data_IF_851677149154
#
_entry.id   IF_851677149154
#
_cell.length_a   1.000
_cell.length_b   1.000
_cell.length_c   1.000
_cell.angle_alpha   90.00
_cell.angle_beta   90.00
_cell.angle_gamma   90.00
#
_symmetry.space_group_name_H-M   'P 1'
#
loop_
_entity.id
_entity.type
_entity.pdbx_description
1 polymer ?
#
# COMPACT_ATOMS: atom_id res chain seq x y z
N UNK A 1 25.53 14.38 -50.51
CA UNK A 1 24.57 15.32 -49.60
C UNK A 1 23.91 14.20 -48.99
N UNK A 2 24.14 13.67 -47.54
CA UNK A 2 23.33 12.49 -47.10
C UNK A 2 22.48 13.11 -46.04
N UNK A 3 21.47 13.03 -46.14
CA UNK A 3 20.51 12.99 -44.85
C UNK A 3 20.41 12.31 -44.20
N UNK A 4 20.72 12.79 -42.82
CA UNK A 4 20.29 11.96 -41.55
C UNK A 4 19.19 12.63 -40.95
N UNK A 5 17.82 11.99 -41.13
CA UNK A 5 16.91 12.09 -40.21
C UNK A 5 16.08 10.90 -39.62
N UNK A 6 16.46 10.48 -39.23
CA UNK A 6 15.99 8.92 -38.03
C UNK A 6 16.61 8.82 -36.86
N UNK A 7 16.53 9.43 -36.04
CA UNK A 7 16.55 9.11 -34.46
C UNK A 7 15.54 9.94 -33.30
N UNK A 8 14.53 9.58 -33.22
CA UNK A 8 13.31 10.47 -32.67
C UNK A 8 12.28 9.71 -32.83
N UNK A 9 11.99 8.62 -31.76
CA UNK A 9 11.23 7.61 -31.76
C UNK A 9 11.31 6.86 -30.43
N UNK A 10 12.28 6.28 -30.38
CA UNK A 10 12.71 5.32 -28.89
C UNK A 10 12.26 5.82 -27.65
N UNK A 11 12.33 7.55 -27.36
CA UNK A 11 12.39 7.52 -25.88
C UNK A 11 10.71 7.94 -25.54
N UNK A 12 9.73 8.04 -26.57
CA UNK A 12 8.69 8.32 -26.17
C UNK A 12 7.47 6.91 -25.98
N UNK A 13 8.36 6.02 -26.66
CA UNK A 13 7.73 4.53 -26.87
C UNK A 13 7.95 4.05 -24.99
N UNK A 14 9.00 4.14 -24.72
CA UNK A 14 10.01 3.86 -23.43
C UNK A 14 8.89 4.19 -22.63
N UNK A 15 8.69 5.39 -22.13
CA UNK A 15 7.97 6.58 -21.71
C UNK A 15 6.66 6.03 -21.42
N UNK A 16 5.77 5.54 -22.68
CA UNK A 16 5.00 5.06 -22.72
C UNK A 16 4.66 3.79 -21.85
N UNK A 17 6.06 2.77 -22.18
CA UNK A 17 5.62 1.41 -21.63
C UNK A 17 6.54 1.62 -20.22
N UNK A 18 6.49 2.74 -19.43
CA UNK A 18 6.65 3.17 -18.26
C UNK A 18 5.74 3.38 -17.75
N UNK A 19 4.50 4.28 -18.19
CA UNK A 19 3.36 5.35 -17.35
C UNK A 19 2.78 4.26 -16.77
N UNK A 20 2.67 4.29 -15.21
CA UNK A 20 2.29 3.84 -14.16
C UNK A 20 0.20 3.85 -14.72
N UNK A 21 -0.34 3.22 -14.11
CA UNK A 21 -2.12 3.00 -14.49
C UNK A 21 -2.44 4.65 -13.73
N UNK A 22 -1.34 5.05 -12.75
CA UNK A 22 -1.95 6.40 -12.21
C UNK A 22 -1.98 7.25 -12.61
N UNK A 23 -0.57 7.41 -13.54
CA UNK A 23 -0.11 8.66 -14.35
C UNK A 23 -0.80 8.78 -15.73
N UNK A 24 -1.60 7.64 -16.38
CA UNK A 24 -2.52 7.29 -17.27
C UNK A 24 -3.85 7.52 -16.79
N UNK A 25 -4.29 7.34 -15.72
CA UNK A 25 -5.81 8.01 -14.96
C UNK A 25 -5.71 9.21 -15.10
N UNK A 26 -4.80 10.41 -14.02
CA UNK A 26 -4.49 11.43 -14.42
C UNK A 26 -4.48 12.21 -15.69
N UNK A 27 -3.64 11.44 -16.29
CA UNK A 27 -3.88 11.85 -17.83
C UNK A 27 -5.24 12.06 -18.49
N UNK A 28 -6.02 10.62 -18.60
CA UNK A 28 -7.28 10.55 -18.98
C UNK A 28 -8.50 11.42 -18.12
N UNK A 29 -8.38 11.44 -17.16
CA UNK A 29 -9.02 12.83 -16.10
C UNK A 29 -9.17 13.98 -15.87
N UNK A 30 -8.01 14.20 -16.96
CA UNK A 30 -7.65 15.84 -17.48
C UNK A 30 -7.91 16.23 -18.32
N UNK A 31 -8.09 15.12 -19.36
CA UNK A 31 -8.20 15.69 -21.17
C UNK A 31 -10.27 15.52 -21.10
N UNK A 32 -10.90 14.78 -20.13
CA UNK A 32 -12.52 14.45 -19.76
C UNK A 32 -12.57 15.77 -19.81
N UNK A 33 -11.97 16.57 -18.56
CA UNK A 33 -12.37 17.72 -17.84
C UNK A 33 -12.14 18.76 -18.76
N UNK A 34 -11.26 19.00 -19.48
CA UNK A 34 -10.90 20.01 -20.68
C UNK A 34 -11.49 19.41 -22.07
N UNK A 35 -12.56 18.60 -22.08
CA UNK A 35 -13.19 18.55 -23.96
C UNK A 35 -14.16 18.93 -23.45
N UNK A 36 -15.30 19.51 -24.52
CA UNK A 36 -16.18 20.14 -24.96
C UNK A 36 -17.20 18.69 -25.05
N UNK A 37 -17.01 18.13 -25.42
CA UNK A 37 -17.07 16.23 -25.73
C UNK A 37 -16.76 15.21 -25.01
N UNK A 38 -18.07 14.15 -24.78
CA UNK A 38 -17.32 12.63 -24.16
C UNK A 38 -16.58 11.92 -24.58
N UNK A 39 -15.28 11.34 -24.01
CA UNK A 39 -14.25 10.84 -24.82
C UNK A 39 -14.52 9.85 -24.56
N UNK A 40 -13.82 8.47 -25.00
CA UNK A 40 -13.64 6.88 -24.71
C UNK A 40 -13.69 6.68 -23.71
N UNK A 41 -14.58 6.14 -22.91
CA UNK A 41 -14.33 5.19 -21.78
C UNK A 41 -13.35 3.71 -21.80
N UNK A 42 -12.18 4.15 -21.16
CA UNK A 42 -11.23 3.74 -21.17
C UNK A 42 -11.54 2.48 -19.60
N UNK A 43 -12.09 1.31 -20.78
CA UNK A 43 -12.40 0.65 -19.55
C UNK A 43 -11.56 -0.75 -19.29
N UNK A 44 -10.34 -0.95 -19.71
CA UNK A 44 -9.20 -1.15 -19.77
C UNK A 44 -8.56 -0.85 -18.38
N UNK A 45 -7.90 0.71 -18.35
CA UNK A 45 -7.36 1.41 -17.05
C UNK A 45 -8.36 1.25 -15.89
N UNK A 46 -9.31 1.41 -16.04
CA UNK A 46 -10.31 1.40 -14.75
C UNK A 46 -10.79 0.09 -14.26
N UNK A 47 -10.70 -1.00 -15.24
CA UNK A 47 -10.38 -2.29 -14.51
C UNK A 47 -9.35 -2.89 -13.61
N UNK A 48 -8.29 -2.28 -14.34
CA UNK A 48 -7.19 -2.93 -13.98
C UNK A 48 -6.68 -2.18 -12.42
N UNK A 49 -7.33 -0.50 -12.24
CA UNK A 49 -6.82 -0.25 -11.31
C UNK A 49 -8.06 -0.37 -9.77
N UNK A 50 -8.96 -0.89 -10.53
CA UNK A 50 -9.99 -1.57 -9.21
C UNK A 50 -9.61 -2.98 -8.81
N UNK A 51 -9.71 -3.84 -9.70
CA UNK A 51 -8.73 -4.74 -9.78
C UNK A 51 -7.79 -4.89 -8.44
N UNK A 52 -6.71 -4.07 -8.84
CA UNK A 52 -5.30 -3.41 -8.19
C UNK A 52 -6.33 -3.18 -6.61
N UNK A 53 -6.90 -2.43 -6.58
CA UNK A 53 -7.16 -1.63 -4.80
C UNK A 53 -8.47 -3.18 -4.43
N UNK A 54 -9.05 -3.53 -5.39
CA UNK A 54 -9.75 -5.14 -4.71
C UNK A 54 -8.66 -6.09 -4.25
N UNK A 55 -7.65 -6.24 -5.19
CA UNK A 55 -6.67 -7.25 -4.18
C UNK A 55 -6.39 -6.90 -3.21
N UNK A 56 -5.94 -5.61 -3.21
CA UNK A 56 -5.14 -4.93 -1.41
C UNK A 56 -6.08 -5.65 -0.62
N UNK A 57 -7.38 -4.95 -0.51
CA UNK A 57 -8.52 -5.33 0.03
C UNK A 57 -8.73 -6.64 0.48
N UNK A 58 -8.40 -7.54 -0.58
CA UNK A 58 -8.62 -9.40 -0.20
C UNK A 58 -7.22 -9.81 0.65
N UNK A 59 -6.15 -9.46 0.44
CA UNK A 59 -5.08 -9.66 0.36
C UNK A 59 -5.17 -9.31 2.28
N UNK A 60 -5.48 -8.35 2.61
CA UNK A 60 -5.71 -7.94 4.16
C UNK A 60 -7.07 -8.04 4.59
N UNK A 61 -8.28 -8.53 4.11
CA UNK A 61 -9.37 -8.73 4.60
C UNK A 61 -9.64 -9.06 6.30
N UNK A 62 -8.87 -10.03 6.08
CA UNK A 62 -9.15 -10.29 7.81
C UNK A 62 -8.30 -9.65 9.08
N UNK A 63 -7.49 -8.88 8.57
CA UNK A 63 -6.64 -8.02 9.41
C UNK A 63 -8.11 -6.67 9.28
N UNK A 64 -8.39 -6.17 8.20
CA UNK A 64 -9.23 -4.81 8.23
C UNK A 64 -10.23 -4.95 9.25
N UNK A 65 -11.18 -6.50 9.02
CA UNK A 65 -12.51 -7.01 8.86
C UNK A 65 -12.20 -6.87 10.73
N UNK A 66 -11.03 -7.20 11.38
CA UNK A 66 -10.94 -7.25 13.05
C UNK A 66 -10.45 -5.96 13.25
N UNK A 67 -9.99 -4.65 12.41
CA UNK A 67 -9.79 -3.67 13.01
C UNK A 67 -11.09 -2.74 12.41
N UNK A 68 -11.72 -2.06 13.58
CA UNK A 68 -12.47 -1.18 13.74
C UNK A 68 -12.67 0.00 12.95
N UNK A 69 -11.29 0.74 12.95
CA UNK A 69 -10.58 2.10 12.21
C UNK A 69 -10.68 2.05 11.02
N UNK A 70 -10.33 0.66 10.32
CA UNK A 70 -9.50 0.50 9.24
C UNK A 70 -10.82 0.10 8.34
N UNK A 71 -12.20 -0.30 9.37
CA UNK A 71 -13.59 -0.41 8.45
C UNK A 71 -13.82 1.00 8.38
N UNK A 72 -13.83 1.98 8.94
CA UNK A 72 -14.22 3.20 8.38
C UNK A 72 -13.98 3.97 7.49
N UNK A 73 -12.50 3.80 7.41
CA UNK A 73 -12.03 4.52 5.97
C UNK A 73 -12.50 3.78 4.67
N UNK A 74 -13.16 2.56 4.82
CA UNK A 74 -13.88 2.12 3.53
C UNK A 74 -15.12 2.41 3.14
N UNK A 75 -15.60 2.35 1.96
CA UNK A 75 -16.91 2.50 1.32
C UNK A 75 -17.56 1.92 1.35
N UNK A 76 -19.17 2.20 1.46
CA UNK A 76 -19.93 1.49 1.50
C UNK A 76 -19.79 -0.57 1.37
N UNK A 77 -19.36 -0.38 -0.26
CA UNK A 77 -19.85 -0.94 -1.60
C UNK A 77 -18.04 -2.39 -1.21
N UNK A 78 -17.17 -1.53 -0.44
CA UNK A 78 -16.05 -2.16 0.14
C UNK A 78 -16.21 -2.86 1.65
N UNK A 79 -16.68 -2.54 2.41
CA UNK A 79 -17.30 -2.80 3.45
C UNK A 79 -18.08 -4.31 3.31
N UNK A 80 -19.22 -4.11 2.45
CA UNK A 80 -19.95 -4.85 1.74
C UNK A 80 -19.40 -6.33 1.41
N UNK A 81 -18.28 -5.82 0.32
CA UNK A 81 -17.30 -6.45 -0.14
C UNK A 81 -16.61 -7.98 0.77
N UNK A 82 -15.78 -6.93 1.73
CA UNK A 82 -15.55 -7.68 2.84
C UNK A 82 -16.01 -8.95 3.52
N UNK A 83 -17.23 -8.23 4.05
CA UNK A 83 -18.22 -8.89 4.96
C UNK A 83 -18.65 -10.30 4.22
N UNK A 84 -18.88 -9.95 3.22
CA UNK A 84 -19.21 -11.52 2.26
C UNK A 84 -18.22 -12.33 1.55
N UNK A 85 -16.69 -11.74 1.69
CA UNK A 85 -15.40 -12.19 1.55
C UNK A 85 -15.30 -12.96 2.34
N UNK A 86 -14.71 -12.64 3.54
CA UNK A 86 -14.68 -13.32 4.92
C UNK A 86 -15.68 -14.88 5.04
N UNK A 87 -16.97 -13.88 5.13
CA UNK A 87 -17.81 -15.34 5.15
C UNK A 87 -17.61 -16.53 4.38
N UNK A 88 -17.56 -16.29 3.18
CA UNK A 88 -17.47 -17.02 1.66
C UNK A 88 -16.23 -17.95 1.91
N UNK A 89 -15.28 -17.48 2.42
CA UNK A 89 -13.46 -17.49 2.40
C UNK A 89 -13.84 -18.27 3.94
N UNK A 90 -14.12 -18.52 4.80
CA UNK A 90 -14.03 -18.83 6.56
C UNK A 90 -14.92 -20.75 6.14
N UNK A 91 -15.97 -20.19 5.80
CA UNK A 91 -17.48 -21.09 5.37
C UNK A 91 -16.58 -22.36 3.85
N UNK A 92 -15.60 -21.86 3.03
CA UNK A 92 -15.23 -22.64 2.24
C UNK A 92 -14.11 -23.68 3.11
N UNK A 93 -12.88 -23.01 4.34
CA UNK A 93 -11.97 -23.51 4.66
C UNK A 93 -12.33 -24.27 6.08
N UNK A 94 -13.64 -24.07 6.48
CA UNK A 94 -14.41 -24.81 7.31
C UNK A 94 -14.66 -26.04 6.68
N UNK A 95 -15.00 -25.66 5.81
CA UNK A 95 -15.68 -27.23 4.82
C UNK A 95 -14.79 -28.08 4.41
N UNK A 96 -13.68 -27.34 3.32
CA UNK A 96 -12.83 -27.93 3.09
C UNK A 96 -11.77 -29.02 3.78
N UNK A 97 -11.11 -27.93 4.73
CA UNK A 97 -9.87 -28.35 5.51
C UNK A 97 -10.22 -28.33 6.75
N UNK A 98 -11.02 -27.68 7.46
CA UNK A 98 -10.66 -27.30 8.99
C UNK A 98 -11.91 -28.80 9.51
N UNK A 99 -12.97 -29.25 9.47
CA UNK A 99 -13.58 -30.10 9.92
C UNK A 99 -12.74 -30.98 10.08
N UNK A 100 -12.04 -31.65 8.91
CA UNK A 100 -10.78 -32.58 9.04
C UNK A 100 -9.62 -32.47 10.16
N UNK A 101 -9.31 -31.27 10.99
CA UNK A 101 -7.84 -31.18 11.32
C UNK A 101 -9.06 -31.44 13.11
N UNK A 102 -7.81 -31.44 13.52
CA UNK A 102 -7.51 -31.70 15.24
C UNK A 102 -8.28 -30.43 16.19
N UNK A 103 -9.12 -30.63 16.94
CA UNK A 103 -9.93 -29.20 17.13
C UNK A 103 -8.65 -28.34 17.90
N UNK A 104 -7.53 -28.61 17.87
CA UNK A 104 -6.55 -27.46 18.11
C UNK A 104 -5.97 -26.37 17.15
N UNK A 105 -6.11 -26.87 15.66
CA UNK A 105 -6.01 -26.73 14.81
C UNK A 105 -6.63 -26.02 13.58
N UNK A 106 -8.40 -26.06 14.35
CA UNK A 106 -9.67 -26.01 13.69
C UNK A 106 -9.89 -24.58 13.12
N UNK A 107 -8.73 -23.66 13.92
CA UNK A 107 -9.29 -22.05 13.82
C UNK A 107 -8.10 -21.40 12.16
N UNK A 108 -9.19 -20.41 11.44
CA UNK A 108 -8.62 -19.99 10.50
C UNK A 108 -7.46 -18.61 10.84
N UNK A 109 -7.82 -18.33 11.86
CA UNK A 109 -6.93 -17.32 12.52
C UNK A 109 -6.02 -17.05 13.57
N UNK A 110 -5.30 -18.63 14.18
CA UNK A 110 -4.18 -18.93 14.98
C UNK A 110 -3.88 -20.44 14.24
N UNK A 111 -2.96 -20.45 14.25
CA UNK A 111 -1.99 -21.72 13.95
C UNK A 111 -2.22 -22.87 15.08
N UNK A 112 -2.50 -22.46 16.30
CA UNK A 112 -2.73 -23.33 17.34
C UNK A 112 -3.79 -22.29 18.65
N UNK A 113 -4.71 -23.18 19.23
CA UNK A 113 -4.99 -22.89 20.51
C UNK A 113 -4.53 -22.49 21.48
N UNK A 114 -3.28 -22.68 21.42
CA UNK A 114 -2.17 -22.70 22.43
C UNK A 114 -1.60 -21.80 22.44
N UNK A 115 -1.93 -20.89 21.29
CA UNK A 115 -1.52 -19.43 20.74
C UNK A 115 -2.20 -18.45 21.19
N UNK A 116 -2.13 -17.26 21.63
CA UNK A 116 -3.00 -16.07 22.16
C UNK A 116 -3.26 -15.28 20.68
N UNK A 117 -2.01 -15.86 19.87
CA UNK A 117 -1.78 -14.37 18.57
C UNK A 117 -2.57 -15.21 17.68
N UNK A 118 -3.14 -14.10 16.86
CA UNK A 118 -3.73 -14.06 15.74
C UNK A 118 -2.39 -14.29 14.47
N UNK A 119 -1.59 -15.05 14.71
CA UNK A 119 -0.19 -15.27 13.55
C UNK A 119 -0.72 -15.86 12.32
N UNK A 120 -1.83 -16.22 12.11
CA UNK A 120 -2.35 -16.29 10.69
C UNK A 120 -3.10 -15.51 9.51
N UNK A 121 -3.13 -14.13 10.46
CA UNK A 121 -3.36 -13.37 9.58
C UNK A 121 -2.11 -12.43 9.09
N UNK A 122 -2.45 -12.21 7.63
CA UNK A 122 -1.61 -11.31 7.00
C UNK A 122 -1.54 -9.80 7.15
N UNK A 123 -0.91 -9.17 7.63
CA UNK A 123 -0.48 -7.88 8.02
C UNK A 123 0.32 -6.84 7.32
N UNK A 124 0.24 -5.40 6.86
CA UNK A 124 0.79 -4.84 6.41
C UNK A 124 1.85 -4.75 7.10
N UNK A 125 2.76 -4.42 6.56
CA UNK A 125 4.83 -4.46 7.21
C UNK A 125 4.89 -2.92 6.83
N UNK A 126 4.65 -2.40 8.28
CA UNK A 126 4.52 -0.57 8.50
C UNK A 126 6.24 -0.15 7.96
N UNK A 127 7.17 -1.25 8.30
CA UNK A 127 8.84 -1.21 8.22
C UNK A 127 8.91 -1.24 7.11
N UNK A 128 8.58 -0.83 6.32
CA UNK A 128 9.04 -1.28 4.69
C UNK A 128 9.71 0.68 4.06
N UNK A 129 10.21 0.49 3.83
CA UNK A 129 11.23 1.30 2.69
C UNK A 129 10.50 1.87 1.89
N UNK A 130 10.19 3.08 1.64
CA UNK A 130 9.40 3.74 0.46
C UNK A 130 10.06 5.12 0.26
N UNK A 131 9.97 5.58 -1.29
CA UNK A 131 10.44 6.35 -1.75
C UNK A 131 9.49 7.98 -1.66
N UNK A 132 9.45 8.91 -1.55
CA UNK A 132 8.78 10.03 -1.33
C UNK A 132 9.70 11.45 -1.16
N UNK A 133 8.59 12.14 -1.53
CA UNK A 133 8.95 13.78 -1.43
C UNK A 133 7.98 14.68 -1.01
N UNK A 134 8.50 15.80 -0.15
CA UNK A 134 7.39 16.63 0.25
C UNK A 134 7.20 17.83 -0.61
N UNK A 135 6.40 18.78 -0.66
CA UNK A 135 6.36 20.14 -1.25
C UNK A 135 6.34 21.62 -0.74
N UNK A 136 6.99 21.05 0.53
CA UNK A 136 7.28 22.42 1.61
C UNK A 136 8.97 21.60 2.73
N UNK A 137 9.36 22.19 3.41
CA UNK A 137 10.42 21.87 4.35
C UNK A 137 9.77 21.61 6.05
N UNK A 138 10.14 20.33 5.92
CA UNK A 138 9.84 19.25 6.76
C UNK A 138 10.56 18.88 8.10
N UNK A 139 10.92 19.53 8.96
CA UNK A 139 11.82 19.59 10.07
C UNK A 139 11.32 18.44 10.93
N UNK A 140 12.23 17.47 11.76
CA UNK A 140 12.34 17.45 13.12
C UNK A 140 11.50 15.94 12.90
N UNK A 141 11.80 15.01 11.77
CA UNK A 141 10.88 13.24 11.80
C UNK A 141 11.92 12.78 12.89
N UNK A 142 10.95 12.32 13.66
CA UNK A 142 12.22 11.46 14.15
C UNK A 142 12.01 9.84 13.98
N UNK A 143 13.28 9.30 13.59
CA UNK A 143 13.35 7.96 12.48
C UNK A 143 13.92 7.28 13.46
N UNK A 144 12.85 6.82 14.37
CA UNK A 144 13.31 5.50 14.87
C UNK A 144 13.86 4.39 14.85
N UNK A 145 15.01 4.29 15.35
CA UNK A 145 16.00 3.08 14.92
C UNK A 145 15.37 2.56 15.78
N UNK A 146 15.05 1.29 15.78
CA UNK A 146 14.59 0.43 16.69
C UNK A 146 15.20 -0.93 15.73
N UNK A 147 16.33 -1.16 16.56
CA UNK A 147 17.22 -2.42 16.30
C UNK A 147 16.20 -3.42 17.21
N UNK A 148 15.70 -4.21 16.57
CA UNK A 148 15.19 -5.39 16.79
C UNK A 148 16.05 -6.49 17.59
N UNK A 149 17.15 -6.26 17.76
CA UNK A 149 18.13 -6.82 18.73
C UNK A 149 17.53 -6.74 20.04
N UNK A 150 17.73 -8.50 20.58
CA UNK A 150 17.44 -7.92 22.40
C UNK A 150 18.32 -7.33 22.92
N UNK A 151 17.90 -6.41 24.39
CA UNK A 151 19.15 -6.07 24.89
C UNK A 151 19.80 -6.51 25.71
N UNK A 152 21.43 -6.76 25.28
CA UNK A 152 22.20 -6.72 25.40
C UNK A 152 22.46 -5.24 26.22
N UNK A 153 22.86 -5.80 27.80
CA UNK A 153 22.72 -4.86 28.89
C UNK A 153 23.79 -3.93 28.97
N UNK A 154 24.23 -3.72 27.83
CA UNK A 154 24.79 -2.25 27.51
C UNK A 154 24.27 -0.82 26.79
N UNK A 155 23.71 -0.51 27.90
CA UNK A 155 23.13 0.67 27.76
C UNK A 155 23.20 2.20 27.13
N UNK A 156 23.56 1.68 26.07
CA UNK A 156 23.85 3.16 24.71
C UNK A 156 23.09 2.45 23.40
N UNK A 157 21.23 2.77 23.84
CA UNK A 157 20.81 2.99 22.86
C UNK A 157 20.99 5.12 22.65
N UNK A 158 21.57 5.31 21.72
CA UNK A 158 21.88 6.37 21.23
C UNK A 158 20.39 6.84 20.33
N UNK A 159 19.73 7.23 20.76
CA UNK A 159 18.93 8.08 19.85
C UNK A 159 19.53 8.83 18.71
N UNK A 160 19.14 8.85 17.32
CA UNK A 160 19.95 9.25 16.02
C UNK A 160 19.98 10.76 16.69
N UNK A 161 21.32 11.49 17.15
CA UNK A 161 20.87 12.90 17.90
C UNK A 161 20.22 14.01 16.78
N UNK A 162 20.32 14.12 15.66
CA UNK A 162 19.71 14.88 14.26
C UNK A 162 18.60 15.12 14.15
N UNK A 163 17.62 15.51 14.12
CA UNK A 163 16.63 15.60 13.64
C UNK A 163 16.19 15.50 11.98
N UNK A 164 15.37 14.19 11.28
CA UNK A 164 15.74 14.04 10.12
C UNK A 164 15.17 15.19 9.33
N UNK A 165 15.39 16.09 8.54
CA UNK A 165 14.85 17.13 7.79
C UNK A 165 14.58 16.94 6.16
N UNK A 166 13.80 17.16 5.42
CA UNK A 166 13.18 16.90 3.99
C UNK A 166 13.24 18.24 3.43
N UNK A 167 13.78 18.45 2.42
CA UNK A 167 14.05 19.28 1.84
C UNK A 167 12.67 19.27 0.89
N UNK A 168 12.32 20.85 0.57
CA UNK A 168 11.29 20.70 -0.84
C UNK A 168 11.75 20.19 -1.98
N UNK A 169 11.11 18.95 -2.73
CA UNK A 169 11.12 18.61 -4.08
C UNK A 169 12.45 17.88 -3.93
N UNK A 170 12.67 17.16 -2.85
CA UNK A 170 14.12 16.53 -2.71
C UNK A 170 13.63 15.19 -2.65
N UNK A 171 14.45 13.75 -3.35
CA UNK A 171 13.45 12.67 -3.15
C UNK A 171 14.35 11.69 -1.91
N UNK A 172 13.39 11.38 -1.14
CA UNK A 172 13.88 10.59 -0.03
C UNK A 172 13.39 8.78 0.17
N UNK A 173 14.42 8.79 0.87
CA UNK A 173 13.89 6.80 1.18
C UNK A 173 14.39 6.47 2.52
N UNK A 174 12.99 6.64 3.04
CA UNK A 174 12.54 6.16 4.26
C UNK A 174 11.63 5.55 4.80
N UNK A 175 11.68 4.57 6.18
CA UNK A 175 10.61 3.78 6.65
C UNK A 175 9.49 4.49 6.74
N UNK A 176 8.20 3.96 5.91
CA UNK A 176 7.14 4.25 6.48
C UNK A 176 6.42 4.96 7.53
N UNK A 177 6.13 3.61 8.60
CA UNK A 177 6.37 4.01 10.06
C UNK A 177 6.47 4.92 10.57
N UNK A 178 7.97 5.83 9.85
CA UNK A 178 8.32 7.00 10.45
C UNK A 178 7.57 8.21 9.62
N UNK A 179 6.98 7.93 8.74
CA UNK A 179 6.39 9.36 8.33
C UNK A 179 5.20 8.48 7.67
N UNK A 180 4.56 7.83 8.51
CA UNK A 180 2.66 7.80 7.87
C UNK A 180 1.90 8.97 8.44
N UNK A 181 1.87 9.43 9.92
CA UNK A 181 1.54 10.29 10.04
C UNK A 181 1.54 11.34 9.02
N UNK A 182 2.52 11.90 8.44
CA UNK A 182 2.36 13.04 7.59
C UNK A 182 2.07 13.02 5.72
N UNK A 183 2.31 11.16 5.69
CA UNK A 183 1.44 10.51 4.33
C UNK A 183 0.01 10.84 4.70
N UNK A 184 -0.74 10.56 5.99
CA UNK A 184 -2.14 10.68 6.25
C UNK A 184 -2.69 12.15 5.98
N UNK A 185 -1.71 13.20 6.50
CA UNK A 185 -1.84 14.45 6.63
C UNK A 185 -1.54 14.90 4.51
N UNK A 186 -1.16 14.62 4.01
CA UNK A 186 -1.16 14.51 2.54
C UNK A 186 0.21 15.86 2.77
N UNK A 187 1.00 15.31 3.35
CA UNK A 187 2.10 16.45 3.69
C UNK A 187 3.52 15.72 2.59
N UNK A 188 3.26 14.58 2.38
CA UNK A 188 4.50 13.73 1.89
C UNK A 188 3.33 13.18 0.45
N UNK A 189 4.25 13.29 -0.66
CA UNK A 189 3.75 12.26 -1.61
C UNK A 189 4.92 11.00 -2.23
N UNK A 190 4.01 9.91 -1.82
CA UNK A 190 4.63 8.68 -2.47
C UNK A 190 4.84 8.31 -3.57
N UNK A 191 6.24 7.65 -4.20
CA UNK A 191 6.71 7.12 -5.63
C UNK A 191 6.66 5.79 -5.77
#
# INVERSE_FOLDING_TARGET
MASASDLGSTDDYEALMSMTDVELLKSAWRQEKAAPEILQFESRLIKRVREQIQLMIEKYMFHIFATAELLTRLSKEEKWFIERCCVDLQTHLEKSVLSQLPYTYQSIFQQSVINDETDMVAKPQLDTFIVCKTKYYLGHIQLEDNADGEPDGSGSQKPLEEPFEMEPNVLYFVRYKAVKKFVEEGKIDLY
#
